data_IF_630676802238
#
_entry.id   IF_630676802238
#
_cell.length_a   1.000
_cell.length_b   1.000
_cell.length_c   1.000
_cell.angle_alpha   90.00
_cell.angle_beta   90.00
_cell.angle_gamma   90.00
#
_symmetry.space_group_name_H-M   'P 1'
#
loop_
_entity.id
_entity.type
_entity.pdbx_description
1 polymer ?
#
# COMPACT_ATOMS: atom_id res chain seq x y z
N UNK A 1 -13.17 13.58 -11.39
CA UNK A 1 -12.45 12.49 -11.63
C UNK A 1 -12.01 12.83 -10.41
N UNK A 2 -11.95 12.03 -10.10
CA UNK A 2 -10.83 12.18 -9.26
C UNK A 2 -11.05 10.72 -9.33
N UNK A 3 -10.67 10.41 -9.10
CA UNK A 3 -10.51 9.34 -8.57
C UNK A 3 -9.41 9.17 -7.57
N UNK A 4 -9.44 8.18 -7.44
CA UNK A 4 -9.09 7.75 -5.87
C UNK A 4 -7.45 7.56 -6.39
N UNK A 5 -6.50 7.71 -5.61
CA UNK A 5 -4.97 7.27 -5.97
C UNK A 5 -4.75 6.16 -5.72
N UNK A 6 -4.07 5.04 -6.56
CA UNK A 6 -3.77 3.85 -6.17
C UNK A 6 -3.10 4.10 -4.88
N UNK A 7 -3.21 3.08 -4.18
CA UNK A 7 -2.47 2.67 -2.62
C UNK A 7 -1.04 1.97 -3.41
N UNK A 8 0.00 2.56 -3.03
CA UNK A 8 1.39 2.00 -3.56
C UNK A 8 1.89 0.96 -2.11
N UNK A 9 2.63 0.18 -2.56
CA UNK A 9 2.87 -0.84 -1.29
C UNK A 9 4.27 -0.10 -0.56
N UNK A 10 5.14 0.48 -0.86
CA UNK A 10 5.95 1.63 -0.11
C UNK A 10 4.90 2.05 0.60
N UNK A 11 3.70 2.99 0.50
CA UNK A 11 2.67 3.67 1.07
C UNK A 11 2.04 2.88 2.48
N UNK A 12 1.83 1.25 2.18
CA UNK A 12 1.35 0.22 2.80
C UNK A 12 2.35 0.56 3.51
N UNK A 13 4.09 0.23 3.40
CA UNK A 13 5.07 -0.28 3.86
C UNK A 13 5.49 0.72 5.51
N UNK A 14 5.16 1.74 5.23
CA UNK A 14 5.39 2.99 6.12
C UNK A 14 4.14 2.99 7.05
N UNK A 15 2.79 2.84 6.55
CA UNK A 15 1.60 2.61 7.64
C UNK A 15 1.57 1.52 8.43
N UNK A 16 2.53 0.17 8.17
CA UNK A 16 2.98 -0.85 9.18
C UNK A 16 4.42 -0.92 9.85
N UNK A 17 4.79 0.45 9.61
CA UNK A 17 6.26 0.50 10.02
C UNK A 17 7.16 -0.38 9.42
N UNK A 18 7.10 -1.07 8.51
CA UNK A 18 7.68 -2.30 7.99
C UNK A 18 8.15 -1.51 6.25
N UNK A 19 9.49 -2.63 6.29
CA UNK A 19 10.39 -2.48 4.71
C UNK A 19 9.06 -3.11 3.71
N UNK A 20 9.29 -2.39 2.43
CA UNK A 20 8.80 -2.52 1.17
C UNK A 20 8.91 -4.03 1.21
N UNK A 21 10.27 -4.72 1.01
CA UNK A 21 10.54 -6.35 1.31
C UNK A 21 9.23 -6.87 1.99
N UNK A 22 8.79 -6.62 3.11
CA UNK A 22 8.27 -6.87 4.14
C UNK A 22 6.71 -7.63 3.17
N UNK A 23 6.45 -6.40 3.15
CA UNK A 23 5.08 -6.09 2.02
C UNK A 23 4.53 -7.51 1.08
N UNK A 24 5.68 -6.66 0.28
CA UNK A 24 5.94 -7.64 -0.67
C UNK A 24 5.51 -9.34 -0.40
N UNK A 25 7.04 -9.43 0.21
CA UNK A 25 6.46 -11.07 0.61
C UNK A 25 5.57 -11.50 1.64
N UNK A 26 5.08 -10.85 2.22
CA UNK A 26 4.03 -10.78 2.85
C UNK A 26 2.22 -11.40 2.35
N UNK A 27 2.00 -10.55 1.14
CA UNK A 27 1.34 -10.48 0.43
C UNK A 27 1.19 -11.10 -0.89
N UNK A 28 2.77 -12.08 -1.18
CA UNK A 28 3.02 -13.04 -2.14
C UNK A 28 2.89 -14.78 -1.15
N UNK A 29 2.78 -14.69 -0.32
CA UNK A 29 2.42 -15.78 0.93
C UNK A 29 1.15 -16.20 1.73
N UNK A 30 0.29 -14.52 1.25
CA UNK A 30 -0.97 -14.50 1.58
C UNK A 30 -0.84 -14.42 3.08
N UNK A 31 0.03 -14.22 3.75
CA UNK A 31 0.16 -13.70 5.29
C UNK A 31 -0.61 -12.42 5.25
N UNK A 32 -0.74 -11.23 4.34
CA UNK A 32 -1.18 -10.05 4.40
C UNK A 32 -2.22 -9.71 3.29
N UNK A 33 -3.21 -9.63 3.96
CA UNK A 33 -4.52 -9.80 3.34
C UNK A 33 -5.46 -8.29 3.02
N UNK A 34 -4.21 -7.75 2.53
CA UNK A 34 -4.66 -6.77 2.25
C UNK A 34 -4.90 -5.88 0.53
N UNK A 35 -5.01 -6.83 -0.17
CA UNK A 35 -5.33 -7.04 -2.05
C UNK A 35 -4.82 -8.51 -2.52
N UNK A 36 -4.16 -7.82 -3.94
CA UNK A 36 -4.15 -9.04 -4.82
C UNK A 36 -2.65 -9.06 -4.86
N UNK A 37 -1.85 -10.37 -4.90
CA UNK A 37 -0.46 -10.49 -5.41
C UNK A 37 -0.38 -11.71 -6.42
N UNK A 38 0.21 -11.21 -7.67
CA UNK A 38 -0.19 -11.89 -8.89
C UNK A 38 0.63 -11.70 -9.67
N UNK A 39 1.24 -13.24 -10.25
CA UNK A 39 2.30 -13.08 -11.23
C UNK A 39 1.61 -13.29 -12.36
N UNK A 40 1.85 -12.86 -13.52
CA UNK A 40 1.32 -12.90 -15.13
C UNK A 40 1.88 -14.26 -15.45
N UNK A 41 1.34 -15.06 -16.48
CA UNK A 41 1.72 -16.35 -16.92
C UNK A 41 3.10 -16.09 -17.63
N UNK A 42 3.36 -15.26 -18.26
CA UNK A 42 4.42 -15.22 -19.05
C UNK A 42 5.78 -14.28 -18.57
N UNK A 43 5.25 -13.87 -17.08
CA UNK A 43 6.11 -12.95 -16.52
C UNK A 43 7.21 -13.11 -15.28
N UNK A 44 7.99 -13.09 -15.04
CA UNK A 44 8.60 -12.95 -14.17
C UNK A 44 8.16 -11.81 -12.71
N UNK A 45 7.56 -10.97 -13.18
CA UNK A 45 6.71 -9.79 -12.75
C UNK A 45 5.74 -10.21 -11.78
N UNK A 46 5.73 -9.71 -10.62
CA UNK A 46 4.56 -9.71 -9.75
C UNK A 46 3.92 -8.70 -9.68
N UNK A 47 2.61 -8.55 -9.78
CA UNK A 47 1.37 -7.00 -9.57
C UNK A 47 0.97 -7.32 -8.24
N UNK A 48 0.67 -5.82 -7.81
CA UNK A 48 0.52 -5.96 -6.37
C UNK A 48 -1.14 -5.02 -6.58
N UNK A 49 -1.98 -4.86 -6.36
CA UNK A 49 -3.57 -4.57 -5.86
C UNK A 49 -3.45 -4.24 -4.30
N UNK A 50 -3.68 -2.87 -3.73
CA UNK A 50 -4.11 -2.73 -2.88
C UNK A 50 -5.39 -2.64 -2.40
N UNK A 51 -6.42 -3.14 -1.91
CA UNK A 51 -7.66 -2.84 -1.81
C UNK A 51 -7.50 -1.87 -0.62
N UNK A 52 -8.02 -0.90 -0.49
CA UNK A 52 -8.61 0.13 0.09
C UNK A 52 -9.43 0.05 1.56
N UNK A 53 -10.56 -0.92 1.36
CA UNK A 53 -11.75 -1.22 2.42
C UNK A 53 -10.84 -2.50 3.03
N UNK A 54 -9.75 -3.49 2.73
CA UNK A 54 -9.13 -4.66 3.10
C UNK A 54 -8.29 -4.00 3.88
N UNK A 55 -7.54 -3.35 3.53
CA UNK A 55 -6.72 -2.49 4.26
C UNK A 55 -6.52 -1.69 5.59
N UNK A 56 -7.78 -1.33 5.54
CA UNK A 56 -8.36 -0.50 6.45
C UNK A 56 -9.07 -1.62 7.46
N UNK A 57 -9.60 -2.70 7.24
CA UNK A 57 -9.92 -3.43 7.57
C UNK A 57 -8.86 -4.42 8.32
N UNK A 58 -7.91 -4.57 8.29
CA UNK A 58 -6.73 -5.07 8.36
C UNK A 58 -5.82 -4.23 9.44
N UNK A 59 -6.05 -2.84 9.16
CA UNK A 59 -5.85 -2.05 10.25
C UNK A 59 -6.06 -1.37 11.73
N UNK A 60 -7.76 -2.07 11.32
CA UNK A 60 -9.03 -2.08 12.50
C UNK A 60 -9.41 -0.07 12.44
N UNK A 61 -9.59 0.35 11.17
CA UNK A 61 -9.92 1.67 10.95
C UNK A 61 -10.76 1.78 10.14
N UNK A 62 -11.64 3.08 10.26
CA UNK A 62 -12.24 3.08 8.89
C UNK A 62 -11.99 3.74 7.72
N UNK A 63 -12.26 4.21 6.59
CA UNK A 63 -11.55 4.78 5.52
C UNK A 63 -11.52 5.84 5.52
N UNK A 64 -12.02 6.70 6.04
CA UNK A 64 -11.79 7.82 6.51
C UNK A 64 -10.34 8.36 6.99
N UNK A 65 -10.24 7.54 8.44
CA UNK A 65 -9.10 7.45 8.41
C UNK A 65 -8.34 7.11 7.66
N UNK A 66 -8.15 6.02 7.35
CA UNK A 66 -6.94 5.80 6.65
C UNK A 66 -6.73 6.64 5.38
N UNK A 67 -7.80 7.35 4.87
CA UNK A 67 -7.03 8.44 3.94
C UNK A 67 -6.38 9.47 3.92
N UNK A 68 -6.36 9.88 5.66
CA UNK A 68 -5.94 10.95 6.36
C UNK A 68 -4.42 10.24 6.83
N UNK A 69 -4.11 8.94 6.83
CA UNK A 69 -2.57 8.22 7.19
C UNK A 69 -1.93 8.13 5.89
N UNK A 70 -2.64 8.08 4.98
CA UNK A 70 -2.03 7.79 3.39
C UNK A 70 -1.54 9.03 3.06
N UNK A 71 -2.58 10.53 3.36
CA UNK A 71 -2.52 11.57 2.68
C UNK A 71 -0.82 12.24 3.41
N UNK A 72 -0.99 12.13 5.04
CA UNK A 72 0.09 12.79 6.02
C UNK A 72 1.65 11.66 5.75
N UNK A 73 1.31 10.67 5.09
CA UNK A 73 2.34 9.98 3.93
C UNK A 73 2.91 10.44 2.79
N UNK A 74 2.18 10.81 2.06
CA UNK A 74 2.18 11.69 0.87
C UNK A 74 3.14 12.83 1.01
N UNK A 75 2.05 13.65 2.01
CA UNK A 75 2.72 14.55 2.14
C UNK A 75 4.54 14.76 2.67
N UNK A 76 4.98 14.07 3.61
CA UNK A 76 6.11 13.71 3.53
C UNK A 76 6.58 13.59 2.68
N UNK A 77 6.46 12.41 2.18
CA UNK A 77 7.14 12.05 0.26
C UNK A 77 7.53 13.08 -0.51
N UNK A 78 6.15 14.33 -0.60
CA UNK A 78 6.53 15.12 -1.45
C UNK A 78 7.37 16.21 -0.70
N UNK A 79 7.65 16.60 0.76
CA UNK A 79 8.45 17.14 1.42
C UNK A 79 9.95 16.42 1.02
N UNK A 80 10.30 15.61 1.43
CA UNK A 80 11.66 14.80 1.26
C UNK A 80 11.68 15.28 -0.51
N UNK A 81 11.33 14.77 -1.86
CA UNK A 81 11.14 15.00 -2.98
C UNK A 81 11.74 16.79 -3.17
N UNK A 82 10.79 17.38 -2.65
CA UNK A 82 11.34 19.01 -2.84
C UNK A 82 12.44 19.39 -2.26
N UNK A 83 13.16 18.71 -1.18
CA UNK A 83 14.09 19.41 -0.34
C UNK A 83 15.21 18.31 -0.59
N UNK A 84 15.44 17.18 -1.72
CA UNK A 84 16.12 16.61 -1.92
C UNK A 84 16.65 16.96 -3.11
#
# INVERSE_FOLDING_TARGET
>A
MNKERKILVCEVAKLLGKSNLFVYEAMKRGFLNIGIAMQMPNSTKWTFSISPTQLADYLGIDIPTLNERLASIRGEREKEAVNG
#
